data_IF_905693528817
#
_entry.id   IF_905693528817
#
_cell.length_a   1.000
_cell.length_b   1.000
_cell.length_c   1.000
_cell.angle_alpha   90.00
_cell.angle_beta   90.00
_cell.angle_gamma   90.00
#
_symmetry.space_group_name_H-M   'P 1'
#
loop_
_entity.id
_entity.type
_entity.pdbx_description
1 polymer ?
#
# COMPACT_ATOMS: atom_id res chain seq x y z
N UNK A 1 -2.82 -14.96 44.76
CA UNK A 1 -2.21 -14.14 43.40
C UNK A 1 -1.74 -14.75 42.63
N UNK A 2 -2.45 -15.34 41.63
CA UNK A 2 -2.23 -15.79 40.31
C UNK A 2 -1.76 -14.97 39.29
N UNK A 3 -0.39 -15.63 38.93
CA UNK A 3 0.28 -14.30 37.94
C UNK A 3 -0.65 -14.62 36.31
N UNK A 4 -1.32 -13.91 35.90
CA UNK A 4 -1.11 -13.53 34.07
C UNK A 4 -0.32 -13.27 33.43
N UNK A 5 0.81 -13.81 33.66
CA UNK A 5 1.54 -13.77 32.83
C UNK A 5 1.15 -13.86 31.15
N UNK A 6 0.71 -12.76 30.06
CA UNK A 6 0.08 -12.54 29.19
C UNK A 6 1.31 -13.30 28.65
N UNK A 7 1.59 -14.12 27.59
CA UNK A 7 2.73 -14.47 26.80
C UNK A 7 2.61 -13.45 25.69
N UNK A 8 4.45 -13.03 25.58
CA UNK A 8 5.04 -11.93 24.76
C UNK A 8 3.85 -12.22 23.57
N UNK A 9 2.94 -10.99 23.07
CA UNK A 9 2.35 -11.37 22.10
C UNK A 9 3.26 -10.89 20.70
N UNK A 10 3.25 -12.18 20.18
CA UNK A 10 4.21 -12.36 18.48
C UNK A 10 4.26 -11.56 17.73
N UNK A 11 5.34 -10.33 17.60
CA UNK A 11 5.18 -9.42 17.02
C UNK A 11 4.22 -9.08 15.34
N UNK A 12 4.53 -10.28 15.01
CA UNK A 12 3.84 -11.13 13.65
C UNK A 12 2.16 -11.21 13.79
N UNK A 13 2.22 -11.77 15.31
CA UNK A 13 0.27 -11.88 15.44
C UNK A 13 0.15 -10.36 15.75
N UNK A 14 0.38 -9.49 16.61
CA UNK A 14 0.13 -7.87 16.98
C UNK A 14 0.28 -7.27 15.13
N UNK A 15 1.02 -6.98 14.52
CA UNK A 15 1.06 -6.79 13.40
C UNK A 15 -0.23 -7.13 12.41
N UNK A 16 -0.55 -8.95 12.30
CA UNK A 16 -1.46 -9.17 11.58
C UNK A 16 -3.11 -8.26 12.76
N UNK A 17 -3.35 -8.51 13.73
CA UNK A 17 -4.36 -7.74 14.53
C UNK A 17 -4.45 -6.30 14.36
N UNK A 18 -3.42 -5.69 14.25
CA UNK A 18 -3.57 -4.07 13.81
C UNK A 18 -4.01 -4.00 12.52
N UNK A 19 -3.43 -5.01 11.47
CA UNK A 19 -4.12 -5.56 9.82
C UNK A 19 -5.13 -5.59 10.07
N UNK A 20 -6.05 -6.40 10.52
CA UNK A 20 -7.12 -6.53 11.04
C UNK A 20 -7.83 -5.73 11.58
N UNK A 21 -7.57 -4.70 12.28
CA UNK A 21 -8.46 -3.56 12.90
C UNK A 21 -8.29 -2.64 11.70
N UNK A 22 -7.50 -2.18 11.14
CA UNK A 22 -7.01 -1.11 9.91
C UNK A 22 -8.29 -1.90 8.81
N UNK A 23 -8.36 -2.96 8.47
CA UNK A 23 -9.18 -4.00 7.55
C UNK A 23 -10.57 -3.87 7.67
N UNK A 24 -10.98 -3.62 9.20
CA UNK A 24 -12.35 -3.57 9.48
C UNK A 24 -12.85 -2.03 9.00
N UNK A 25 -11.82 -1.11 9.21
CA UNK A 25 -11.73 0.70 9.39
C UNK A 25 -12.25 0.32 7.63
N UNK A 26 -11.60 -0.24 6.55
CA UNK A 26 -11.75 -0.40 4.95
C UNK A 26 -11.11 0.39 4.38
N UNK A 27 -10.34 1.80 5.17
CA UNK A 27 -9.38 2.59 4.71
C UNK A 27 -7.65 2.29 4.50
N UNK A 28 -7.82 1.95 3.08
CA UNK A 28 -6.14 1.84 3.30
C UNK A 28 -4.99 2.80 3.90
N UNK A 29 -4.47 2.24 4.85
CA UNK A 29 -3.22 2.87 5.08
C UNK A 29 -2.11 2.61 5.27
N UNK A 30 -0.90 3.64 5.42
CA UNK A 30 0.50 3.35 5.81
C UNK A 30 0.97 3.46 7.07
N UNK A 31 1.30 2.60 7.87
CA UNK A 31 2.03 2.51 9.22
C UNK A 31 3.12 3.02 8.79
N UNK A 32 3.08 3.98 9.40
CA UNK A 32 5.08 4.86 9.29
C UNK A 32 5.85 4.51 10.69
N UNK A 33 5.46 4.26 11.62
CA UNK A 33 6.15 3.23 12.75
C UNK A 33 6.74 1.58 12.13
N UNK A 34 5.91 1.42 11.85
CA UNK A 34 6.27 0.21 11.25
C UNK A 34 7.33 -0.18 9.89
N UNK A 35 7.00 1.26 9.19
CA UNK A 35 7.99 2.06 7.92
C UNK A 35 9.17 1.96 8.43
N UNK A 36 9.38 3.03 9.38
CA UNK A 36 10.51 3.27 10.58
C UNK A 36 11.48 2.15 10.79
N UNK A 37 10.48 1.52 11.62
CA UNK A 37 11.00 0.49 12.36
C UNK A 37 11.63 -0.52 11.10
N UNK A 38 11.03 -0.99 10.01
CA UNK A 38 12.26 -1.69 9.06
C UNK A 38 13.00 -1.44 8.64
N UNK A 39 13.20 0.05 8.87
CA UNK A 39 14.78 0.95 7.63
C UNK A 39 15.44 1.35 8.82
N UNK A 40 15.29 0.97 10.02
CA UNK A 40 16.29 1.35 11.07
C UNK A 40 17.34 1.34 10.75
N UNK A 41 18.34 2.41 10.95
CA UNK A 41 19.27 2.60 10.42
C UNK A 41 19.93 2.61 9.20
N UNK A 42 18.91 2.82 8.21
CA UNK A 42 18.91 2.58 7.05
C UNK A 42 18.30 3.88 6.37
N UNK A 43 17.98 4.61 7.20
CA UNK A 43 17.01 6.32 6.85
C UNK A 43 17.35 6.30 5.45
N UNK A 44 18.84 6.91 4.85
CA UNK A 44 19.17 6.96 3.28
C UNK A 44 18.30 6.41 2.68
N UNK A 45 17.96 4.92 2.67
CA UNK A 45 17.66 4.05 1.89
C UNK A 45 16.39 4.12 1.66
N UNK A 46 15.46 4.60 3.01
CA UNK A 46 14.09 5.07 3.19
C UNK A 46 13.84 6.38 2.55
N UNK A 47 14.38 7.34 2.74
CA UNK A 47 14.15 8.51 1.79
C UNK A 47 14.64 8.13 0.54
N UNK A 48 15.46 7.47 -0.32
CA UNK A 48 15.54 7.13 -1.69
C UNK A 48 14.14 6.44 -2.29
N UNK A 49 13.54 5.29 -1.17
CA UNK A 49 12.51 4.35 -1.58
C UNK A 49 11.11 5.47 -1.45
N UNK A 50 11.26 6.43 -0.74
CA UNK A 50 9.85 7.18 -0.41
C UNK A 50 9.79 8.39 -1.48
N UNK A 51 11.32 8.79 -2.09
CA UNK A 51 11.26 9.86 -2.90
C UNK A 51 10.88 9.09 -4.55
N UNK A 52 11.68 7.67 -4.71
CA UNK A 52 10.90 7.27 -6.01
C UNK A 52 9.73 6.73 -6.33
N UNK A 53 9.15 5.90 -4.65
CA UNK A 53 7.66 6.24 -5.04
C UNK A 53 6.93 7.48 -5.38
N UNK A 54 6.98 8.37 -4.51
CA UNK A 54 6.41 10.02 -4.66
C UNK A 54 6.43 9.96 -6.31
N UNK A 55 7.37 9.84 -6.65
CA UNK A 55 7.60 10.73 -8.27
C UNK A 55 6.95 9.43 -8.82
N UNK A 56 6.68 7.78 -8.89
CA UNK A 56 6.33 6.99 -9.83
C UNK A 56 5.14 7.02 -9.69
N UNK A 57 4.22 6.97 -8.45
CA UNK A 57 2.87 6.49 -8.13
C UNK A 57 1.92 7.42 -8.91
N UNK A 58 1.90 8.70 -9.17
CA UNK A 58 1.23 8.98 -10.18
C UNK A 58 1.39 9.11 -11.29
N UNK A 59 2.22 8.86 -11.86
CA UNK A 59 2.64 8.19 -13.50
C UNK A 59 1.46 6.86 -13.76
N UNK A 60 2.18 6.01 -12.97
CA UNK A 60 1.43 4.31 -12.87
C UNK A 60 -0.40 4.38 -11.83
N UNK A 61 -0.44 5.48 -11.86
CA UNK A 61 -2.15 5.91 -11.46
C UNK A 61 -2.97 6.24 -12.53
N UNK A 62 -2.35 6.68 -13.79
CA UNK A 62 -2.80 7.58 -15.01
C UNK A 62 -2.28 6.71 -15.48
N UNK A 63 -1.62 5.58 -15.57
CA UNK A 63 -1.49 4.14 -16.78
C UNK A 63 -2.52 3.46 -16.21
N UNK A 64 -2.75 3.18 -15.37
CA UNK A 64 -4.29 2.76 -14.68
C UNK A 64 -5.28 3.65 -15.67
N UNK A 65 -5.21 4.65 -14.83
CA UNK A 65 -6.95 5.51 -15.69
C UNK A 65 -6.51 5.53 -17.10
N UNK A 66 -5.95 5.49 -18.21
CA UNK A 66 -5.91 5.32 -19.57
C UNK A 66 -5.98 3.59 -20.05
N UNK A 67 -5.78 2.74 -19.49
CA UNK A 67 -6.15 1.44 -19.38
C UNK A 67 -7.40 1.26 -19.21
N UNK A 68 -8.26 1.47 -18.02
CA UNK A 68 -9.34 1.81 -18.24
C UNK A 68 -9.93 2.68 -19.10
N UNK A 69 -9.65 3.68 -19.60
CA UNK A 69 -10.30 4.21 -20.71
C UNK A 69 -10.09 3.81 -22.19
N UNK A 70 -9.34 2.66 -22.23
CA UNK A 70 -8.70 2.06 -23.74
C UNK A 70 -9.62 0.85 -23.28
N UNK A 71 -10.38 0.45 -22.32
CA UNK A 71 -10.84 -0.94 -22.11
C UNK A 71 -9.85 -2.06 -22.33
N UNK A 72 -8.52 -1.80 -21.57
CA UNK A 72 -7.51 -2.56 -22.03
C UNK A 72 -6.96 -3.30 -20.59
N UNK A 73 -7.16 -4.83 -21.30
CA UNK A 73 -7.35 -5.48 -19.58
C UNK A 73 -5.75 -5.94 -19.38
N UNK A 74 -4.88 -5.89 -20.59
CA UNK A 74 -3.22 -6.69 -20.11
C UNK A 74 -2.76 -5.55 -19.60
N UNK A 75 -2.74 -4.34 -20.12
CA UNK A 75 -2.29 -3.21 -19.47
C UNK A 75 -2.90 -2.63 -18.16
N UNK A 76 -4.01 -2.60 -17.99
CA UNK A 76 -3.92 -2.80 -16.64
C UNK A 76 -3.91 -3.55 -15.73
N UNK A 77 -3.69 -4.87 -16.04
CA UNK A 77 -3.02 -6.04 -14.84
C UNK A 77 -1.86 -5.65 -15.19
N UNK A 78 -0.94 -4.79 -15.89
CA UNK A 78 0.45 -4.50 -16.08
C UNK A 78 0.75 -3.66 -15.28
N UNK A 79 -0.25 -2.43 -15.43
CA UNK A 79 -0.31 -1.29 -14.34
C UNK A 79 -0.54 -1.37 -12.91
N UNK A 80 -1.54 -2.43 -12.29
CA UNK A 80 -1.41 -2.98 -11.31
C UNK A 80 -0.68 -3.63 -10.69
N UNK A 81 0.15 -4.42 -11.30
CA UNK A 81 1.12 -5.16 -10.56
C UNK A 81 2.23 -4.14 -10.71
N UNK A 82 2.90 -3.36 -11.02
CA UNK A 82 3.67 -2.51 -10.96
C UNK A 82 3.31 -1.69 -9.96
N UNK A 83 2.44 -1.44 -9.38
CA UNK A 83 1.84 -0.43 -8.27
C UNK A 83 2.37 -1.60 -7.02
N UNK A 84 1.87 -2.81 -6.98
CA UNK A 84 1.65 -3.67 -6.49
C UNK A 84 3.38 -3.70 -5.45
N UNK A 85 4.26 -4.06 -6.83
CA UNK A 85 5.77 -4.01 -6.43
C UNK A 85 5.81 -2.94 -6.30
N UNK A 86 5.55 -1.26 -6.16
CA UNK A 86 5.88 -0.83 -5.28
C UNK A 86 5.52 -0.39 -4.45
N UNK A 87 4.35 -0.70 -4.26
CA UNK A 87 4.00 -0.89 -2.63
C UNK A 87 4.33 -1.58 -1.59
N UNK A 88 4.62 -2.96 -1.91
CA UNK A 88 5.92 -3.65 -1.37
C UNK A 88 6.61 -3.48 -0.30
N UNK A 89 6.68 -2.31 -0.75
CA UNK A 89 8.41 -1.69 0.08
C UNK A 89 7.58 -1.32 1.37
N UNK A 90 6.61 -0.90 1.44
CA UNK A 90 5.61 -0.51 2.76
C UNK A 90 4.75 -1.26 4.38
N UNK A 91 4.94 -2.52 3.60
CA UNK A 91 4.32 -3.92 4.13
C UNK A 91 2.69 -3.60 4.78
N UNK A 92 2.05 -3.02 3.36
CA UNK A 92 0.71 -2.74 3.80
C UNK A 92 -0.49 -3.53 3.17
N UNK A 93 0.00 -4.66 3.83
CA UNK A 93 -0.64 -6.29 3.59
C UNK A 93 -1.79 -6.11 2.96
N UNK A 94 -3.04 -4.90 3.62
CA UNK A 94 -4.09 -4.87 2.45
C UNK A 94 -4.58 -4.16 1.43
N UNK A 95 -3.91 -3.39 1.13
CA UNK A 95 -3.25 -3.09 0.28
C UNK A 95 -3.25 -3.61 -0.97
N UNK A 96 -1.87 -4.38 -0.97
CA UNK A 96 -1.10 -5.62 -1.56
C UNK A 96 -2.24 -6.75 -1.89
N UNK A 97 -2.87 -7.24 -0.93
CA UNK A 97 -4.11 -8.09 -1.05
C UNK A 97 -5.00 -7.61 -2.08
N UNK A 98 -5.76 -6.52 -2.15
CA UNK A 98 -6.85 -5.72 -2.60
C UNK A 98 -6.00 -5.46 -3.68
N UNK A 99 -4.90 -5.17 -4.04
CA UNK A 99 -4.02 -5.24 -5.78
C UNK A 99 -4.16 -6.68 -6.35
N UNK A 100 -3.86 -7.54 -5.36
CA UNK A 100 -3.45 -9.18 -6.21
C UNK A 100 -5.17 -9.55 -6.46
N UNK A 101 -5.70 -9.39 -5.89
CA UNK A 101 -7.46 -9.40 -6.11
C UNK A 101 -8.21 -9.09 -7.25
N UNK A 102 -7.54 -7.69 -7.42
CA UNK A 102 -7.83 -6.60 -9.08
C UNK A 102 -7.07 -7.18 -9.90
N UNK A 103 -5.54 -7.78 -9.88
CA UNK A 103 -4.68 -7.92 -10.93
C UNK A 103 -5.42 -9.29 -11.61
N UNK A 104 -5.73 -10.40 -10.40
CA UNK A 104 -6.55 -11.51 -11.36
C UNK A 104 -8.02 -11.36 -11.51
N UNK A 105 -9.26 -10.09 -11.03
CA UNK A 105 -9.87 -9.90 -11.71
C UNK A 105 -10.10 -9.23 -13.27
N UNK A 106 -8.79 -8.70 -13.44
CA UNK A 106 -8.88 -8.02 -14.79
C UNK A 106 -8.60 -9.24 -15.86
N UNK A 107 -7.28 -10.32 -15.07
CA UNK A 107 -6.50 -11.28 -15.94
C UNK A 107 -8.16 -12.12 -16.51
N UNK A 108 -8.87 -12.61 -15.57
CA UNK A 108 -9.96 -13.56 -15.31
C UNK A 108 -11.15 -12.58 -16.46
N UNK A 109 -11.53 -11.31 -15.72
CA UNK A 109 -12.82 -10.54 -16.28
C UNK A 109 -12.75 -9.54 -16.93
N UNK A 110 -11.89 -8.91 -17.08
CA UNK A 110 -11.55 -8.13 -18.00
C UNK A 110 -12.29 -6.53 -17.23
N UNK A 111 -11.96 -5.64 -18.04
CA UNK A 111 -12.14 -4.42 -17.81
C UNK A 111 -13.61 -4.32 -17.45
N UNK A 112 -14.53 -4.75 -16.96
CA UNK A 112 -15.66 -4.88 -16.31
C UNK A 112 -16.18 -3.52 -15.38
N UNK A 113 -17.54 -2.66 -15.42
CA UNK A 113 -17.69 -1.79 -14.32
C UNK A 113 -17.33 -1.84 -13.02
N UNK A 114 -17.75 -2.98 -12.81
CA UNK A 114 -16.97 -3.36 -11.24
C UNK A 114 -15.75 -3.21 -11.22
N UNK A 115 -15.09 -4.04 -12.04
CA UNK A 115 -13.41 -4.17 -11.59
C UNK A 115 -13.09 -2.53 -11.51
N UNK A 116 -13.36 -2.15 -12.75
CA UNK A 116 -13.27 -0.75 -13.06
C UNK A 116 -13.46 0.53 -11.76
N UNK A 117 -14.89 -0.19 -10.85
CA UNK A 117 -15.45 0.63 -9.89
C UNK A 117 -13.99 0.58 -8.91
N UNK A 118 -14.06 -0.90 -8.08
CA UNK A 118 -13.12 -1.28 -7.34
C UNK A 118 -11.52 -0.89 -6.90
N UNK A 119 -11.10 -0.71 -8.53
CA UNK A 119 -9.54 -0.40 -8.73
C UNK A 119 -9.79 1.25 -8.57
N UNK A 120 -10.56 2.22 -8.66
CA UNK A 120 -10.99 3.56 -8.65
C UNK A 120 -11.07 4.03 -7.04
N UNK A 121 -11.60 2.78 -6.75
CA UNK A 121 -12.12 3.40 -4.62
C UNK A 121 -10.32 2.75 -4.04
N UNK A 122 -10.08 1.82 -4.61
CA UNK A 122 -8.67 1.51 -4.16
C UNK A 122 -7.82 2.73 -4.71
N UNK A 123 -7.37 2.88 -5.49
CA UNK A 123 -6.78 4.33 -5.73
C UNK A 123 -7.16 5.68 -5.39
N UNK A 124 -8.42 5.89 -4.79
CA UNK A 124 -8.79 6.93 -4.25
C UNK A 124 -7.92 6.75 -2.11
N UNK A 125 -8.42 5.20 -1.88
CA UNK A 125 -8.04 5.03 -0.83
C UNK A 125 -6.16 5.33 -0.64
N UNK A 126 -6.04 4.59 -1.52
CA UNK A 126 -4.16 4.47 -1.64
C UNK A 126 -3.90 6.40 -1.61
N UNK A 127 -4.30 7.21 -2.29
CA UNK A 127 -3.97 8.95 -2.41
C UNK A 127 -4.02 9.46 -1.06
N UNK A 128 -5.02 8.76 -0.25
CA UNK A 128 -5.28 8.77 1.52
C UNK A 128 -4.33 9.06 2.02
N UNK A 129 -4.17 7.37 2.17
CA UNK A 129 -3.11 6.96 2.71
C UNK A 129 -1.41 7.66 2.27
N UNK A 130 -1.34 7.79 0.82
CA UNK A 130 0.12 8.40 0.65
C UNK A 130 0.33 9.88 1.37
N UNK A 131 -0.54 10.33 2.39
CA UNK A 131 -0.09 11.55 2.84
C UNK A 131 0.73 10.97 4.17
N UNK A 132 0.32 10.22 4.52
CA UNK A 132 1.45 9.58 5.99
C UNK A 132 2.68 9.83 5.61
N UNK A 133 3.00 8.81 4.08
CA UNK A 133 4.48 8.55 3.31
C UNK A 133 4.98 9.96 2.73
N UNK A 134 4.15 10.96 2.70
CA UNK A 134 5.05 12.02 1.86
C UNK A 134 5.13 12.71 3.13
N UNK A 135 4.64 12.66 4.78
CA UNK A 135 4.46 13.07 5.94
C UNK A 135 5.89 12.89 6.46
N UNK A 136 5.94 11.25 6.21
CA UNK A 136 7.26 10.38 6.83
C UNK A 136 8.25 11.01 6.02
N UNK A 137 8.23 11.04 4.57
CA UNK A 137 9.72 12.06 3.79
C UNK A 137 9.76 12.94 4.63
N UNK A 138 9.03 13.91 4.59
CA UNK A 138 9.42 15.37 4.86
C UNK A 138 9.98 15.26 6.54
N UNK A 139 9.23 14.63 6.84
CA UNK A 139 10.37 14.41 8.40
C UNK A 139 11.59 13.91 8.43
N UNK A 140 12.10 13.02 7.56
CA UNK A 140 13.10 12.40 7.53
C UNK A 140 14.38 13.66 6.65
N UNK A 141 13.77 14.03 5.68
CA UNK A 141 14.94 15.08 5.03
C UNK A 141 15.00 16.32 6.00
N UNK A 142 13.96 16.49 6.88
CA UNK A 142 13.81 17.84 8.40
C UNK A 142 14.97 17.24 8.98
N UNK A 143 15.13 15.72 9.66
CA UNK A 143 15.69 15.42 10.34
C UNK A 143 15.90 15.07 11.62
N UNK A 144 13.41 14.92 11.58
CA UNK A 144 13.12 14.95 12.63
C UNK A 144 12.52 14.07 13.31
N UNK A 145 12.92 12.70 12.81
CA UNK A 145 12.77 10.97 13.35
C UNK A 145 13.48 10.70 14.02
#
# INVERSE_FOLDING_TARGET
MNSFLSKPIEHDVLLGLIDLVYAESGVPSFDSDVISGKFKGMETVLVDILKAYCETYPKNKDEIKEALAHNDPALCTAAIHGLRGMISNFQSRHILDKLSSLENSFLLDGCTNENAGRIRALLDGIDQANFTLKTLLESLEAGRV
#
